data_IF_005702953467
#
_entry.id   IF_005702953467
#
_cell.length_a   1.000
_cell.length_b   1.000
_cell.length_c   1.000
_cell.angle_alpha   90.00
_cell.angle_beta   90.00
_cell.angle_gamma   90.00
#
_symmetry.space_group_name_H-M   'P 1'
#
loop_
_entity.id
_entity.type
_entity.pdbx_description
1 polymer ?
#
# COMPACT_ATOMS: atom_id res chain seq x y z
N UNK A 1 -5.67 -5.86 19.97
CA UNK A 1 -6.36 -4.31 19.43
C UNK A 1 -5.55 -4.16 17.36
N UNK A 2 -6.58 -4.43 17.07
CA UNK A 2 -6.37 -4.99 15.35
C UNK A 2 -6.54 -4.37 14.46
N UNK A 3 -6.98 -2.89 14.88
CA UNK A 3 -7.06 -1.68 14.18
C UNK A 3 -5.39 -1.22 13.58
N UNK A 4 -4.75 -0.94 15.01
CA UNK A 4 -3.17 -0.55 14.79
C UNK A 4 -2.25 -1.08 13.94
N UNK A 5 -2.80 -2.80 13.47
CA UNK A 5 -2.30 -3.43 12.61
C UNK A 5 -2.48 -3.14 11.25
N UNK A 6 -3.10 -3.12 10.38
CA UNK A 6 -3.59 -2.71 9.56
C UNK A 6 -3.67 -1.21 8.88
N UNK A 7 -3.81 -0.50 9.97
CA UNK A 7 -3.42 0.75 9.90
C UNK A 7 -1.36 1.02 9.57
N UNK A 8 -0.84 0.24 10.21
CA UNK A 8 0.54 -0.22 10.23
C UNK A 8 0.91 -0.50 8.55
N UNK A 9 0.07 -1.52 8.51
CA UNK A 9 0.32 -2.12 7.33
C UNK A 9 0.07 -1.52 5.93
N UNK A 10 -0.80 -0.40 5.82
CA UNK A 10 -1.29 0.62 4.89
C UNK A 10 0.22 1.41 5.08
N UNK A 11 0.61 1.96 5.75
CA UNK A 11 1.63 3.23 5.96
C UNK A 11 2.91 2.49 5.60
N UNK A 12 3.02 1.08 5.69
CA UNK A 12 4.45 0.04 5.44
C UNK A 12 4.00 0.17 3.50
N UNK A 13 3.23 -0.51 2.83
CA UNK A 13 3.02 -0.09 1.29
C UNK A 13 2.72 0.97 1.12
N UNK A 14 1.82 2.05 1.35
CA UNK A 14 2.15 3.53 1.06
C UNK A 14 3.51 3.90 0.40
N UNK A 15 4.29 4.02 2.07
CA UNK A 15 6.00 3.89 1.66
C UNK A 15 6.76 3.24 0.73
N UNK A 16 6.49 2.25 1.08
CA UNK A 16 6.98 1.51 -0.47
C UNK A 16 6.71 1.51 -1.75
N UNK A 17 5.63 1.61 -1.61
CA UNK A 17 5.12 2.40 -3.69
C UNK A 17 5.94 3.93 -3.96
N UNK A 18 5.85 4.69 -2.97
CA UNK A 18 6.48 5.90 -2.92
C UNK A 18 7.83 5.92 -2.71
N UNK A 19 8.58 4.68 -2.19
CA UNK A 19 10.09 4.78 -2.44
C UNK A 19 10.38 3.62 -3.82
N UNK A 20 9.79 2.81 -4.23
CA UNK A 20 9.61 1.95 -5.53
C UNK A 20 9.84 3.10 -6.54
N UNK A 21 8.57 4.21 -6.37
CA UNK A 21 8.39 5.14 -7.46
C UNK A 21 9.42 6.61 -7.93
N UNK A 22 10.16 6.60 -6.27
CA UNK A 22 11.20 7.71 -6.51
C UNK A 22 12.05 6.77 -6.75
N UNK A 23 12.56 5.68 -7.29
CA UNK A 23 13.94 4.76 -7.46
C UNK A 23 14.26 4.80 -9.09
N UNK A 24 12.95 5.09 -9.84
CA UNK A 24 12.64 4.38 -10.84
C UNK A 24 12.34 3.26 -11.08
N UNK A 25 11.68 2.30 -9.76
CA UNK A 25 11.07 0.97 -9.98
C UNK A 25 10.32 1.02 -11.82
N UNK A 26 10.78 -0.36 -12.84
CA UNK A 26 10.28 -0.30 -13.70
C UNK A 26 8.92 -1.07 -14.19
N UNK A 27 9.15 -2.17 -12.65
CA UNK A 27 7.62 -3.17 -12.87
C UNK A 27 6.48 -2.47 -12.47
N UNK A 28 5.78 -1.83 -13.21
CA UNK A 28 4.74 -1.55 -13.50
C UNK A 28 3.45 -2.38 -13.11
N UNK A 29 3.87 -3.42 -13.54
CA UNK A 29 2.83 -4.78 -12.70
C UNK A 29 2.67 -5.12 -11.30
N UNK A 30 4.01 -5.24 -10.44
CA UNK A 30 4.84 -5.12 -9.12
C UNK A 30 3.90 -3.62 -8.62
N UNK A 31 3.81 -2.46 -8.87
CA UNK A 31 3.54 -1.26 -8.39
C UNK A 31 1.97 -1.56 -8.64
N UNK A 32 1.08 -1.86 -9.69
CA UNK A 32 -0.05 -1.98 -9.60
C UNK A 32 -0.74 -3.20 -8.45
N UNK A 33 -0.05 -4.26 -8.31
CA UNK A 33 -0.26 -5.13 -7.60
C UNK A 33 -0.25 -4.57 -5.64
N UNK A 34 0.61 -3.80 -5.89
CA UNK A 34 0.86 -3.01 -4.25
C UNK A 34 -0.44 -1.81 -3.81
N UNK A 35 -0.72 -1.13 -5.55
CA UNK A 35 -1.84 -0.26 -5.04
C UNK A 35 -3.20 -1.13 -5.01
N UNK A 36 -3.39 -2.31 -6.02
CA UNK A 36 -4.44 -3.06 -5.58
C UNK A 36 -4.60 -3.49 -3.92
N UNK A 37 -3.51 -4.24 -3.62
CA UNK A 37 -3.31 -4.32 -1.93
C UNK A 37 -3.81 -3.22 -1.13
N UNK A 38 -2.82 -1.61 -1.52
CA UNK A 38 -3.79 -0.68 -0.68
C UNK A 38 -5.09 -0.96 -0.80
N UNK A 39 -5.53 -0.96 -1.77
CA UNK A 39 -6.80 -0.52 -2.00
C UNK A 39 -8.09 -1.18 -1.21
N UNK A 40 -7.52 -2.09 -1.38
CA UNK A 40 -8.38 -3.53 -0.65
C UNK A 40 -8.28 -3.34 1.08
N UNK A 41 -6.98 -2.88 2.15
CA UNK A 41 -6.63 -2.31 2.95
C UNK A 41 -7.26 -1.04 3.70
N UNK A 42 -7.48 -0.01 2.29
CA UNK A 42 -8.46 1.22 2.62
C UNK A 42 -9.85 0.54 3.00
N UNK A 43 -10.09 -0.32 2.02
CA UNK A 43 -11.79 -0.60 2.19
C UNK A 43 -11.77 -1.71 3.55
N UNK A 44 -10.99 -2.52 3.37
CA UNK A 44 -10.86 -3.44 5.03
C UNK A 44 -11.07 -1.82 6.48
N UNK A 45 -10.35 -0.90 6.10
CA UNK A 45 -10.15 -0.18 7.24
C UNK A 45 -11.65 1.00 7.33
N UNK A 46 -12.35 1.05 6.37
CA UNK A 46 -13.75 1.77 5.88
C UNK A 46 -12.94 3.19 5.44
N UNK A 47 -12.31 3.41 5.53
CA UNK A 47 -11.57 4.75 4.91
C UNK A 47 -11.94 4.68 3.72
N UNK A 48 -12.50 5.86 3.12
CA UNK A 48 -13.08 5.83 1.85
C UNK A 48 -12.19 7.02 1.01
#
# INVERSE_FOLDING_TARGET
MAVNQLERNLESITRTISYLKSKGYKDENKIKELEEERKKMLKSLNIN
#
